data_IF_659927749178
#
_entry.id   IF_659927749178
#
_cell.length_a   1.000
_cell.length_b   1.000
_cell.length_c   1.000
_cell.angle_alpha   90.00
_cell.angle_beta   90.00
_cell.angle_gamma   90.00
#
_symmetry.space_group_name_H-M   'P 1'
#
loop_
_entity.id
_entity.type
_entity.pdbx_description
1 polymer ?
#
# COMPACT_ATOMS: atom_id res chain seq x y z
N UNK A 1 -45.79 -30.60 13.66
CA UNK A 1 -45.23 -29.51 13.02
C UNK A 1 -45.45 -29.33 11.60
N UNK A 2 -46.93 -28.81 10.98
CA UNK A 2 -47.40 -28.61 9.73
C UNK A 2 -46.66 -28.25 8.64
N UNK A 3 -46.49 -28.87 7.62
CA UNK A 3 -45.62 -28.31 6.37
C UNK A 3 -45.71 -26.85 6.19
N UNK A 4 -47.26 -26.53 6.43
CA UNK A 4 -47.10 -24.76 6.06
C UNK A 4 -46.13 -23.93 7.19
N UNK A 5 -46.17 -24.84 8.13
CA UNK A 5 -45.06 -23.63 9.64
C UNK A 5 -43.75 -24.50 9.32
N UNK A 6 -43.03 -25.35 8.48
CA UNK A 6 -41.74 -25.78 7.59
C UNK A 6 -41.60 -24.37 6.73
N UNK A 7 -42.48 -24.65 6.09
CA UNK A 7 -42.71 -23.37 4.62
C UNK A 7 -42.24 -21.94 5.48
N UNK A 8 -43.16 -21.50 6.09
CA UNK A 8 -43.11 -20.40 6.90
C UNK A 8 -41.65 -19.61 7.34
N UNK A 9 -41.22 -21.06 8.41
CA UNK A 9 -39.89 -20.79 8.58
C UNK A 9 -38.89 -20.54 8.09
N UNK A 10 -38.88 -21.39 6.83
CA UNK A 10 -37.58 -21.52 5.74
C UNK A 10 -37.90 -19.86 5.17
N UNK A 11 -39.00 -19.51 4.80
CA UNK A 11 -39.14 -18.49 4.00
C UNK A 11 -38.59 -17.28 5.63
N UNK A 12 -38.93 -17.31 6.25
CA UNK A 12 -38.41 -15.96 7.55
C UNK A 12 -36.96 -16.34 7.23
N UNK A 13 -36.31 -17.36 7.21
CA UNK A 13 -34.94 -17.73 7.65
C UNK A 13 -34.31 -17.16 6.57
N UNK A 14 -34.76 -17.27 5.00
CA UNK A 14 -34.23 -17.09 3.67
C UNK A 14 -34.37 -15.27 3.67
N UNK A 15 -35.30 -14.86 4.33
CA UNK A 15 -35.51 -13.42 4.45
C UNK A 15 -34.48 -12.70 5.25
N UNK A 16 -34.00 -13.29 7.02
CA UNK A 16 -33.14 -13.23 7.33
C UNK A 16 -31.92 -13.17 7.06
N UNK A 17 -31.47 -14.11 6.21
CA UNK A 17 -30.37 -14.50 5.37
C UNK A 17 -30.14 -13.31 4.19
N UNK A 18 -30.92 -12.62 3.69
CA UNK A 18 -30.98 -11.81 2.82
C UNK A 18 -31.09 -10.39 3.63
N UNK A 19 -31.44 -10.23 4.57
CA UNK A 19 -31.16 -8.80 5.25
C UNK A 19 -29.89 -8.92 5.99
N UNK A 20 -29.24 -10.01 6.55
CA UNK A 20 -28.41 -9.89 7.10
C UNK A 20 -26.72 -10.39 6.44
N UNK A 21 -26.67 -10.72 4.95
CA UNK A 21 -25.40 -10.90 4.02
C UNK A 21 -25.48 -9.67 3.64
N UNK A 22 -26.87 -8.96 3.05
CA UNK A 22 -26.43 -7.50 3.06
C UNK A 22 -25.19 -7.11 3.61
N UNK A 23 -23.86 -7.40 3.34
CA UNK A 23 -22.50 -6.65 3.76
C UNK A 23 -22.89 -5.18 3.35
N UNK A 24 -23.44 -4.39 4.10
CA UNK A 24 -23.07 -3.10 3.81
C UNK A 24 -22.23 -2.72 4.06
N UNK A 25 -21.29 -2.48 3.54
CA UNK A 25 -19.37 -1.64 3.15
C UNK A 25 -20.16 -0.54 4.62
N UNK A 26 -20.05 -0.01 5.39
CA UNK A 26 -20.14 0.99 6.32
C UNK A 26 -19.97 2.39 5.02
N UNK A 27 -18.82 2.43 4.57
CA UNK A 27 -18.21 3.23 3.52
C UNK A 27 -18.65 3.47 2.36
N UNK A 28 -19.96 2.91 2.06
CA UNK A 28 -20.39 2.98 0.95
C UNK A 28 -21.52 4.41 0.61
N UNK A 29 -21.64 4.83 1.73
CA UNK A 29 -22.64 6.00 1.70
C UNK A 29 -21.47 7.25 1.93
N UNK A 30 -20.16 6.46 2.62
CA UNK A 30 -19.62 8.23 2.83
C UNK A 30 -18.57 8.82 1.60
N UNK A 31 -18.61 7.73 0.69
CA UNK A 31 -17.97 8.12 -0.59
C UNK A 31 -16.20 8.57 -0.97
N UNK A 32 -15.82 8.29 0.01
CA UNK A 32 -14.79 8.69 0.27
C UNK A 32 -13.47 8.74 -0.58
N UNK A 33 -13.48 8.03 -1.43
CA UNK A 33 -12.92 7.45 -2.78
C UNK A 33 -13.18 8.08 -3.92
N UNK A 34 -14.53 8.89 -4.33
CA UNK A 34 -15.23 10.21 -4.42
C UNK A 34 -15.02 11.73 -4.59
N UNK A 35 -14.80 11.69 -2.93
CA UNK A 35 -14.02 12.88 -2.43
C UNK A 35 -12.66 12.95 -2.88
N UNK A 36 -11.51 12.32 -2.69
CA UNK A 36 -10.50 11.93 -3.02
C UNK A 36 -10.17 12.37 -4.15
N UNK A 37 -10.78 11.39 -5.54
CA UNK A 37 -10.73 11.59 -6.97
C UNK A 37 -10.88 12.92 -7.51
N UNK A 38 -11.84 13.53 -6.84
CA UNK A 38 -12.83 15.04 -6.83
C UNK A 38 -11.90 15.86 -6.45
N UNK A 39 -10.93 15.52 -5.08
CA UNK A 39 -10.25 16.71 -4.86
C UNK A 39 -8.86 16.07 -5.85
N UNK A 40 -8.47 15.36 -6.19
CA UNK A 40 -7.47 14.81 -7.14
C UNK A 40 -7.55 15.69 -8.49
N UNK A 41 -8.57 15.58 -9.07
CA UNK A 41 -9.07 16.00 -10.33
C UNK A 41 -9.23 17.87 -10.13
N UNK A 42 -9.62 18.35 -9.15
CA UNK A 42 -9.79 19.56 -8.97
C UNK A 42 -8.65 20.50 -8.72
N UNK A 43 -7.61 19.79 -8.06
CA UNK A 43 -6.06 20.44 -7.94
C UNK A 43 -5.52 20.30 -9.03
N UNK A 44 -5.93 19.57 -10.22
CA UNK A 44 -5.09 19.77 -11.51
C UNK A 44 -5.99 20.31 -12.86
N UNK A 45 -7.34 20.47 -12.66
CA UNK A 45 -7.78 21.16 -14.03
C UNK A 45 -7.42 22.71 -13.51
N UNK A 46 -7.18 23.14 -12.38
CA UNK A 46 -7.16 24.52 -12.18
C UNK A 46 -5.23 24.90 -12.46
N UNK A 47 -4.50 24.06 -12.59
CA UNK A 47 -2.48 24.51 -12.45
C UNK A 47 -2.65 25.27 -11.31
N UNK A 48 -3.41 25.20 -10.44
CA UNK A 48 -3.36 26.22 -9.29
C UNK A 48 -2.52 25.83 -8.00
N UNK A 49 -2.23 24.76 -8.04
CA UNK A 49 -0.97 24.21 -6.43
C UNK A 49 0.34 23.96 -7.21
N UNK A 50 0.94 23.99 -6.73
CA UNK A 50 2.55 23.45 -7.22
C UNK A 50 2.58 22.15 -6.99
N UNK A 51 3.42 21.62 -7.78
CA UNK A 51 3.93 20.70 -7.51
C UNK A 51 3.93 19.60 -6.45
N UNK A 52 4.73 20.13 -5.95
CA UNK A 52 4.77 20.22 -4.19
C UNK A 52 3.71 19.70 -3.54
N UNK A 53 2.65 20.17 -3.43
CA UNK A 53 1.21 20.34 -3.01
C UNK A 53 0.48 19.40 -3.79
N UNK A 54 0.61 19.00 -5.24
CA UNK A 54 -0.27 18.25 -5.57
C UNK A 54 0.26 16.80 -5.49
N UNK A 55 1.81 16.65 -5.32
CA UNK A 55 2.71 15.34 -4.75
C UNK A 55 2.20 15.02 -3.74
N UNK A 56 1.92 16.10 -2.86
CA UNK A 56 1.46 15.74 -0.96
C UNK A 56 0.35 15.07 -1.01
N UNK A 57 -0.68 15.53 -1.97
CA UNK A 57 -1.99 15.50 -1.91
C UNK A 57 -2.31 13.84 -2.55
N UNK A 58 -1.37 13.64 -3.68
CA UNK A 58 -1.06 12.71 -4.37
C UNK A 58 -0.64 11.43 -4.24
N UNK A 59 -0.03 11.39 -2.94
CA UNK A 59 1.36 10.78 -2.19
C UNK A 59 0.71 9.56 -1.46
N UNK A 60 -1.10 9.56 -1.36
CA UNK A 60 -1.79 8.51 -0.81
C UNK A 60 -2.09 7.60 -1.81
N UNK A 61 -1.69 8.08 -3.33
CA UNK A 61 -1.20 6.52 -4.24
C UNK A 61 -0.08 6.69 -4.80
N UNK A 62 0.41 7.46 -4.30
CA UNK A 62 2.16 7.25 -4.83
C UNK A 62 2.82 6.03 -4.12
N UNK A 63 3.37 5.38 -5.51
CA UNK A 63 4.37 4.24 -4.79
C UNK A 63 5.39 4.22 -3.69
N UNK A 64 5.28 5.53 -2.68
CA UNK A 64 6.05 5.17 -1.53
C UNK A 64 4.64 5.19 -0.25
N UNK A 65 3.94 5.74 -0.43
CA UNK A 65 2.66 5.77 0.70
C UNK A 65 1.79 4.13 0.55
N UNK A 66 2.85 3.20 0.84
CA UNK A 66 1.74 1.87 1.05
C UNK A 66 1.63 1.66 2.71
N UNK A 67 0.24 1.63 2.56
CA UNK A 67 -0.56 1.15 3.40
C UNK A 67 -1.13 0.09 3.63
N UNK A 68 -1.35 -1.02 4.33
CA UNK A 68 -2.03 -2.15 4.50
C UNK A 68 -3.18 -2.17 4.33
N UNK A 69 -4.28 -2.68 3.46
CA UNK A 69 -5.34 -2.65 3.87
C UNK A 69 -5.96 -2.68 4.36
N UNK A 70 -7.06 -2.76 5.67
CA UNK A 70 -7.82 -2.76 6.59
C UNK A 70 -8.58 -4.29 5.84
N UNK A 71 -9.36 -4.23 5.06
CA UNK A 71 -9.99 -5.23 4.68
C UNK A 71 -9.50 -5.61 3.09
N UNK A 72 -9.74 -6.86 2.77
CA UNK A 72 -9.63 -7.74 1.26
C UNK A 72 -10.52 -7.23 0.73
N UNK A 73 -11.77 -6.62 0.40
CA UNK A 73 -12.49 -5.90 -0.07
C UNK A 73 -13.16 -4.81 0.42
N UNK A 74 -13.69 -4.24 -0.26
CA UNK A 74 -13.85 -2.57 -0.33
C UNK A 74 -14.83 -1.98 -1.35
N UNK A 75 -15.56 -1.01 -1.32
CA UNK A 75 -16.66 -0.25 -2.00
C UNK A 75 -16.17 1.10 -2.82
N UNK A 76 -15.89 1.05 -3.90
CA UNK A 76 -15.33 2.06 -4.20
C UNK A 76 -16.39 2.44 -5.95
N UNK A 77 -16.49 3.63 -6.14
CA UNK A 77 -17.00 4.85 -7.36
C UNK A 77 -18.00 3.74 -7.76
N UNK A 78 -18.90 3.62 -6.56
CA UNK A 78 -20.37 2.23 -6.78
C UNK A 78 -20.32 0.75 -7.29
N UNK A 79 -19.13 0.56 -7.35
CA UNK A 79 -18.58 -0.80 -7.34
C UNK A 79 -17.93 -1.54 -6.28
N UNK A 80 -18.06 -2.95 -6.24
CA UNK A 80 -17.28 -3.42 -5.42
C UNK A 80 -15.73 -4.29 -6.41
N UNK A 81 -14.87 -3.76 -5.31
CA UNK A 81 -13.53 -4.13 -6.03
C UNK A 81 -12.27 -4.96 -4.55
N UNK A 82 -11.91 -6.16 -5.48
CA UNK A 82 -10.72 -6.59 -4.39
C UNK A 82 -9.55 -5.19 -4.51
N UNK A 83 -8.98 -5.20 -3.09
CA UNK A 83 -7.88 -4.12 -2.68
C UNK A 83 -6.84 -4.08 -3.76
N UNK A 84 -6.30 -4.86 -4.54
CA UNK A 84 -5.20 -4.91 -5.20
C UNK A 84 -6.14 -4.46 -6.67
N UNK A 85 -6.63 -4.16 -6.45
CA UNK A 85 -7.91 -3.92 -8.00
C UNK A 85 -7.85 -2.53 -8.25
N UNK A 86 -8.20 -1.42 -6.69
CA UNK A 86 -8.27 -0.31 -6.36
C UNK A 86 -7.65 0.62 -7.32
N UNK A 87 -6.22 0.51 -7.20
CA UNK A 87 -4.56 1.34 -7.67
C UNK A 87 -5.03 1.49 -9.57
N UNK A 88 -5.31 0.07 -10.26
CA UNK A 88 -5.44 -0.02 -11.99
C UNK A 88 -6.66 0.50 -11.90
N UNK A 89 -7.63 0.70 -11.39
CA UNK A 89 -8.41 1.56 -11.91
C UNK A 89 -8.05 3.64 -11.41
N UNK A 90 -6.90 3.69 -10.96
CA UNK A 90 -7.34 4.63 -10.42
C UNK A 90 -6.25 5.21 -11.66
N UNK A 91 -5.19 4.59 -12.18
CA UNK A 91 -4.62 4.82 -13.58
C UNK A 91 -5.13 5.05 -14.41
N UNK A 92 -5.93 4.06 -14.56
CA UNK A 92 -7.08 4.49 -16.24
C UNK A 92 -7.61 5.78 -16.00
N UNK A 93 -8.07 6.48 -14.74
CA UNK A 93 -8.76 7.49 -14.52
C UNK A 93 -7.66 8.43 -14.85
N UNK A 94 -6.91 8.30 -14.90
CA UNK A 94 -5.64 9.48 -14.33
C UNK A 94 -4.98 9.51 -16.68
N UNK A 95 -5.35 8.76 -17.43
CA UNK A 95 -4.52 8.96 -18.26
C UNK A 95 -4.88 9.60 -19.32
N UNK A 96 -6.36 9.95 -19.34
CA UNK A 96 -7.31 11.61 -19.71
C UNK A 96 -6.24 12.51 -19.68
N UNK A 97 -5.75 12.89 -18.28
CA UNK A 97 -5.03 13.81 -18.09
C UNK A 97 -3.26 14.30 -18.52
N UNK A 98 -2.94 12.90 -18.30
CA UNK A 98 -1.71 13.01 -18.53
C UNK A 98 -1.42 13.13 -20.06
N UNK A 99 -2.65 12.95 -21.05
CA UNK A 99 -2.10 12.94 -22.58
C UNK A 99 -2.09 11.52 -22.51
N UNK A 100 -2.08 10.41 -21.72
CA UNK A 100 -1.46 8.76 -22.06
C UNK A 100 -2.57 7.92 -22.66
N UNK A 101 -2.39 7.17 -23.69
CA UNK A 101 -3.27 6.30 -24.10
C UNK A 101 -4.14 5.75 -23.28
N UNK A 102 -5.10 5.32 -22.50
CA UNK A 102 -5.70 4.57 -21.60
C UNK A 102 -5.15 3.23 -21.77
N UNK A 103 -5.16 2.52 -22.35
CA UNK A 103 -4.79 1.21 -22.72
C UNK A 103 -3.11 0.69 -22.09
N UNK A 104 -2.48 1.99 -22.35
CA UNK A 104 -1.00 2.44 -22.30
C UNK A 104 -1.10 2.43 -20.87
N UNK A 105 -1.79 3.05 -19.82
CA UNK A 105 -1.83 3.74 -18.15
C UNK A 105 -2.25 2.53 -17.60
N UNK A 106 -3.36 1.76 -18.58
CA UNK A 106 -3.75 0.66 -17.97
C UNK A 106 -3.07 -0.84 -17.85
N UNK A 107 -1.91 -0.68 -18.63
CA UNK A 107 -1.08 -1.59 -19.07
C UNK A 107 0.53 -1.34 -18.01
N UNK A 108 0.67 -0.24 -17.61
CA UNK A 108 1.86 0.47 -16.84
C UNK A 108 1.99 -0.69 -15.64
N UNK A 109 0.64 -1.40 -14.78
CA UNK A 109 1.37 -2.43 -13.93
C UNK A 109 1.67 -3.84 -14.45
N UNK A 110 1.27 -4.30 -15.61
CA UNK A 110 2.12 -5.39 -16.17
C UNK A 110 3.57 -5.27 -16.52
N UNK A 111 3.59 -4.28 -16.81
CA UNK A 111 4.80 -3.59 -17.61
C UNK A 111 5.83 -3.15 -16.04
N UNK A 112 5.08 -2.93 -15.36
CA UNK A 112 6.03 -2.97 -13.95
C UNK A 112 6.96 -4.18 -13.69
N UNK A 113 5.48 -5.11 -13.39
CA UNK A 113 5.84 -6.62 -13.13
C UNK A 113 6.78 -7.33 -13.67
N UNK A 114 6.34 -7.05 -15.32
CA UNK A 114 7.49 -7.37 -16.11
C UNK A 114 9.41 -7.04 -16.06
N UNK A 115 9.55 -6.02 -15.32
CA UNK A 115 10.70 -5.04 -14.94
C UNK A 115 11.12 -5.91 -13.90
N UNK A 116 10.33 -6.26 -12.87
CA UNK A 116 10.57 -7.20 -11.73
C UNK A 116 11.01 -8.10 -12.03
N UNK A 117 10.58 -9.44 -12.81
CA UNK A 117 10.88 -10.14 -13.31
C UNK A 117 12.43 -10.22 -14.05
N UNK A 118 12.44 -9.56 -14.98
CA UNK A 118 13.88 -9.26 -15.35
C UNK A 118 15.10 -8.47 -14.27
N UNK A 119 14.60 -8.22 -13.43
CA UNK A 119 15.58 -7.66 -11.95
C UNK A 119 16.12 -9.00 -11.24
N UNK A 120 14.98 -9.84 -11.53
CA UNK A 120 15.32 -10.84 -10.22
C UNK A 120 17.01 -11.07 -10.04
N UNK A 121 18.08 -11.79 -10.88
CA UNK A 121 19.13 -12.05 -10.73
C UNK A 121 20.24 -10.80 -10.17
N UNK A 122 19.93 -10.04 -10.95
CA UNK A 122 20.72 -8.21 -10.35
C UNK A 122 20.71 -8.05 -9.09
N UNK A 123 18.78 -8.17 -8.19
CA UNK A 123 18.50 -8.06 -7.11
C UNK A 123 19.27 -9.19 -6.32
N UNK A 124 18.81 -10.54 -6.57
CA UNK A 124 19.61 -11.75 -5.70
C UNK A 124 21.22 -11.57 -5.93
N UNK A 125 22.25 -11.12 -6.20
CA UNK A 125 23.38 -10.86 -6.39
C UNK A 125 23.61 -9.97 -5.50
N UNK A 126 22.74 -8.60 -5.33
CA UNK A 126 22.82 -7.35 -4.55
C UNK A 126 22.97 -7.73 -3.60
N UNK A 127 21.50 -8.36 -3.25
CA UNK A 127 21.31 -8.81 -1.77
C UNK A 127 22.74 -9.64 -1.01
N UNK A 128 23.08 -10.37 -1.63
CA UNK A 128 24.30 -11.56 -0.97
C UNK A 128 25.59 -10.52 -0.82
N UNK A 129 25.59 -9.54 -1.52
CA UNK A 129 26.97 -8.43 -1.82
C UNK A 129 27.00 -7.54 -0.08
N UNK A 130 25.21 -7.19 -0.34
CA UNK A 130 25.14 -6.44 0.88
C UNK A 130 24.23 -6.93 2.15
N UNK A 131 24.74 -8.30 2.45
CA UNK A 131 23.94 -8.70 2.97
C UNK A 131 23.94 -8.66 4.66
N UNK A 132 25.17 -8.68 5.31
CA UNK A 132 25.23 -7.66 6.55
C UNK A 132 24.62 -6.34 6.72
N UNK A 133 24.19 -5.75 5.93
CA UNK A 133 23.48 -4.08 6.06
C UNK A 133 22.08 -4.92 6.13
N UNK A 134 21.75 -5.52 5.15
CA UNK A 134 20.54 -6.09 5.17
C UNK A 134 20.11 -6.61 6.52
N UNK A 135 21.03 -7.96 7.41
CA UNK A 135 20.76 -8.45 8.56
C UNK A 135 20.85 -6.92 9.53
N UNK A 136 21.78 -6.28 9.86
CA UNK A 136 21.90 -5.01 10.19
C UNK A 136 20.17 -4.40 10.33
N UNK A 137 19.99 -3.89 9.32
CA UNK A 137 18.25 -2.99 9.02
C UNK A 137 16.99 -4.03 9.39
N UNK A 138 17.54 -5.19 9.51
CA UNK A 138 16.11 -6.60 10.01
C UNK A 138 16.42 -6.46 11.26
N UNK A 139 17.31 -6.41 11.94
CA UNK A 139 17.44 -6.81 13.58
C UNK A 139 16.79 -4.91 13.99
N UNK A 140 17.45 -4.00 13.38
CA UNK A 140 16.81 -3.00 13.86
C UNK A 140 15.09 -2.54 13.37
N UNK A 141 14.84 -3.26 12.36
CA UNK A 141 13.40 -3.23 11.95
C UNK A 141 12.67 -3.72 12.85
N UNK A 142 13.14 -5.07 13.68
CA UNK A 142 12.45 -6.00 14.70
C UNK A 142 12.17 -5.41 15.49
N UNK A 143 13.22 -4.65 15.79
CA UNK A 143 13.29 -4.06 17.33
C UNK A 143 12.38 -3.17 17.73
N UNK A 144 11.47 -2.21 16.77
CA UNK A 144 11.42 -0.89 16.37
C UNK A 144 9.66 -1.22 16.76
N UNK A 145 9.06 -0.92 17.22
CA UNK A 145 7.23 -0.80 17.65
C UNK A 145 6.70 0.08 16.11
N UNK A 146 7.72 1.09 15.25
CA UNK A 146 7.00 1.24 14.04
C UNK A 146 7.03 -0.08 12.66
N UNK A 147 5.76 0.19 11.66
CA UNK A 147 5.66 -0.59 11.31
C UNK A 147 6.68 -0.53 9.81
N UNK A 148 6.36 0.73 9.36
CA UNK A 148 6.50 1.42 8.11
C UNK A 148 7.76 2.63 8.24
N UNK A 149 8.50 2.04 7.40
CA UNK A 149 9.50 3.03 7.00
C UNK A 149 10.12 3.24 5.25
N UNK A 150 9.99 4.52 4.98
CA UNK A 150 10.05 4.98 3.58
C UNK A 150 10.85 5.96 3.20
N UNK A 151 11.99 5.93 2.76
CA UNK A 151 13.06 6.90 2.04
C UNK A 151 13.07 6.90 0.64
N UNK A 152 12.50 7.79 0.23
CA UNK A 152 12.12 8.29 -1.11
C UNK A 152 12.64 9.74 -1.63
N UNK A 153 13.78 9.92 -2.02
CA UNK A 153 14.66 10.92 -2.51
C UNK A 153 14.85 12.10 -1.28
N UNK A 154 13.53 13.41 -1.13
CA UNK A 154 13.46 14.05 -0.07
C UNK A 154 12.79 13.30 1.20
N UNK A 155 12.05 12.36 0.65
CA UNK A 155 10.45 12.21 1.90
C UNK A 155 11.37 11.34 2.60
N UNK A 156 10.76 11.72 3.90
CA UNK A 156 10.96 9.91 4.69
C UNK A 156 9.46 10.15 5.45
N UNK A 157 9.44 8.84 5.68
CA UNK A 157 8.28 8.10 6.48
C UNK A 157 8.99 7.01 7.46
N UNK A 158 7.98 7.46 8.94
CA UNK A 158 7.75 6.50 9.29
C UNK A 158 6.33 6.52 10.36
N UNK A 159 5.48 4.71 9.84
CA UNK A 159 4.24 4.71 10.15
C UNK A 159 3.79 6.16 9.04
N UNK A 160 2.75 6.94 10.31
CA UNK A 160 2.08 8.16 9.08
C UNK A 160 2.75 9.27 9.62
N UNK A 161 3.85 9.55 10.17
CA UNK A 161 4.44 10.91 10.15
C UNK A 161 5.43 10.52 8.83
N UNK A 162 5.81 12.26 8.34
CA UNK A 162 6.08 12.41 7.26
C UNK A 162 7.15 13.36 7.35
N UNK A 163 8.58 12.90 6.49
CA UNK A 163 9.40 14.36 6.98
C UNK A 163 9.47 15.05 5.86
N UNK A 164 9.64 16.07 5.23
CA UNK A 164 10.34 16.24 3.82
C UNK A 164 11.01 17.77 4.18
N UNK A 165 12.77 18.03 4.01
CA UNK A 165 13.12 18.58 5.14
C UNK A 165 12.98 18.98 5.80
N UNK A 166 12.69 19.78 6.94
CA UNK A 166 12.65 20.47 7.85
C UNK A 166 11.05 20.08 8.36
N UNK A 167 10.13 19.73 7.39
CA UNK A 167 8.69 19.93 8.12
C UNK A 167 8.46 18.69 8.32
N UNK A 168 7.54 17.93 9.44
CA UNK A 168 6.67 17.23 9.60
C UNK A 168 5.23 16.89 9.50
N UNK A 169 4.67 16.38 9.18
CA UNK A 169 3.10 16.48 8.58
C UNK A 169 2.78 14.51 8.56
N UNK A 170 1.58 14.93 8.55
CA UNK A 170 0.89 13.47 8.96
C UNK A 170 -0.57 13.79 8.28
N UNK A 171 -1.38 12.64 7.42
CA UNK A 171 -2.41 12.41 6.99
C UNK A 171 -3.32 11.91 8.20
N UNK A 172 -4.52 12.57 8.03
CA UNK A 172 -5.67 12.66 8.90
C UNK A 172 -6.50 11.59 8.34
N UNK A 173 -6.20 9.83 8.76
CA UNK A 173 -7.28 9.04 8.13
C UNK A 173 -8.03 8.96 9.45
N UNK A 174 -9.61 8.96 8.51
CA UNK A 174 -11.10 8.70 9.38
C UNK A 174 -10.73 6.91 9.77
N UNK A 175 -11.35 7.33 11.13
CA UNK A 175 -11.02 5.79 12.35
C UNK A 175 -11.68 4.84 10.89
N UNK A 176 -13.12 4.91 10.57
CA UNK A 176 -13.97 4.21 9.77
C UNK A 176 -13.47 3.69 8.50
N UNK A 177 -12.41 4.58 7.81
CA UNK A 177 -12.03 5.23 6.39
C UNK A 177 -11.35 3.21 6.21
N UNK A 178 -12.42 2.13 5.44
CA UNK A 178 -11.34 1.37 4.77
C UNK A 178 -10.36 1.47 4.07
N UNK A 179 -9.82 2.72 3.50
CA UNK A 179 -8.65 3.24 2.78
C UNK A 179 -7.35 4.19 3.86
N UNK A 180 -6.46 3.75 3.51
CA UNK A 180 -5.14 4.11 4.63
C UNK A 180 -5.12 5.48 3.61
N UNK A 181 -6.23 5.88 2.89
CA UNK A 181 -6.06 7.35 2.02
C UNK A 181 -6.39 8.27 3.12
N UNK A 182 -6.04 9.45 2.91
CA UNK A 182 -6.97 11.05 3.51
C UNK A 182 -6.66 12.27 2.51
N UNK A 183 -7.76 12.79 2.78
CA UNK A 183 -7.81 14.29 1.95
C UNK A 183 -7.39 15.46 2.84
N UNK A 184 -7.20 15.00 4.10
CA UNK A 184 -6.76 15.93 5.13
C UNK A 184 -5.32 15.63 5.82
N UNK A 185 -4.76 16.74 5.89
CA UNK A 185 -3.27 16.85 6.40
C UNK A 185 -2.74 17.83 7.45
N UNK A 186 -2.28 17.15 8.36
CA UNK A 186 -1.80 17.97 9.58
C UNK A 186 -0.52 18.40 9.33
N UNK A 187 -0.12 19.66 9.77
CA UNK A 187 1.43 20.38 8.63
C UNK A 187 1.87 20.80 10.69
N UNK A 188 1.22 20.74 11.30
CA UNK A 188 1.92 21.25 12.76
C UNK A 188 2.40 20.10 13.89
N UNK A 189 3.27 19.52 13.27
CA UNK A 189 3.16 18.18 14.13
C UNK A 189 4.66 18.37 14.97
N UNK A 190 4.33 18.39 15.63
CA UNK A 190 5.39 18.49 16.94
C UNK A 190 6.30 17.45 17.16
N UNK A 191 5.96 16.10 16.28
CA UNK A 191 6.66 15.10 16.86
C UNK A 191 7.58 15.27 15.53
N UNK A 192 8.92 13.77 16.12
CA UNK A 192 9.87 14.02 15.09
C UNK A 192 10.53 12.49 14.96
N UNK A 193 11.39 12.09 14.03
CA UNK A 193 11.60 10.91 13.85
C UNK A 193 12.60 10.49 15.57
N UNK A 194 12.54 9.18 15.99
CA UNK A 194 13.35 8.90 16.80
C UNK A 194 15.28 8.79 16.08
N UNK A 195 16.26 8.28 17.28
CA UNK A 195 17.51 8.39 16.73
C UNK A 195 17.52 7.01 15.77
N UNK A 196 17.12 6.00 16.30
CA UNK A 196 16.75 4.83 15.82
C UNK A 196 16.40 4.28 14.43
N UNK A 197 14.51 5.32 14.73
CA UNK A 197 13.99 5.96 13.34
C UNK A 197 15.18 6.08 11.76
N UNK A 198 15.76 7.38 12.48
CA UNK A 198 16.52 8.08 11.47
C UNK A 198 18.05 6.52 11.03
N UNK A 199 18.10 6.44 11.82
CA UNK A 199 19.21 4.98 11.47
C UNK A 199 18.21 3.99 10.74
N UNK A 200 17.47 3.73 10.71
CA UNK A 200 16.92 2.61 9.43
C UNK A 200 16.39 3.65 8.43
N UNK A 201 15.90 4.62 8.41
CA UNK A 201 15.88 5.78 7.22
C UNK A 201 17.02 5.50 6.52
N UNK A 202 18.38 5.46 7.16
CA UNK A 202 19.70 5.99 6.71
C UNK A 202 20.47 4.40 5.99
N UNK A 203 19.85 3.60 6.60
CA UNK A 203 20.41 2.14 6.05
C UNK A 203 19.19 2.03 4.72
N UNK A 204 18.40 2.26 4.51
CA UNK A 204 17.17 1.97 3.27
C UNK A 204 18.16 3.18 2.23
N UNK A 205 18.01 4.55 2.63
CA UNK A 205 18.85 5.29 1.37
C UNK A 205 20.45 4.48 1.26
N UNK A 206 20.95 3.85 2.04
CA UNK A 206 22.47 2.94 2.01
C UNK A 206 22.22 2.04 0.75
N UNK A 207 21.20 1.34 1.10
CA UNK A 207 20.71 -0.03 0.65
C UNK A 207 19.95 0.62 -1.02
N UNK A 208 19.96 1.97 -0.82
CA UNK A 208 18.34 1.97 -1.82
C UNK A 208 17.03 1.48 -2.46
N UNK A 209 17.01 1.15 -0.98
CA UNK A 209 15.53 0.47 -0.66
C UNK A 209 14.76 1.61 -0.36
N UNK A 210 13.78 1.68 -1.48
CA UNK A 210 12.86 3.16 -1.07
C UNK A 210 11.33 2.89 -0.09
N UNK A 211 11.35 1.52 0.86
CA UNK A 211 10.39 1.21 1.64
C UNK A 211 10.61 -0.14 2.48
N UNK A 212 10.76 -0.42 3.68
CA UNK A 212 10.62 -1.60 4.23
C UNK A 212 9.31 -1.41 5.29
N UNK A 213 8.47 -2.59 5.13
CA UNK A 213 7.19 -2.76 6.46
C UNK A 213 7.25 -3.86 6.86
N UNK A 214 6.98 -3.92 7.95
CA UNK A 214 7.05 -5.30 9.03
C UNK A 214 6.09 -5.44 9.35
N UNK A 215 5.47 -6.72 8.97
CA UNK A 215 4.48 -7.49 9.37
C UNK A 215 4.75 -8.09 10.60
N UNK A 216 3.06 -9.55 10.86
CA UNK A 216 3.41 -10.24 12.10
C UNK A 216 4.26 -11.32 11.82
N UNK A 217 4.62 -11.31 10.45
CA UNK A 217 5.47 -12.71 10.62
C UNK A 217 7.21 -12.53 9.49
N UNK A 218 6.83 -10.65 8.96
CA UNK A 218 8.28 -10.90 8.16
C UNK A 218 8.66 -9.00 8.04
N UNK A 219 9.49 -9.11 7.12
CA UNK A 219 10.01 -7.85 6.87
C UNK A 219 9.72 -7.68 4.85
N UNK A 220 8.84 -7.11 4.50
CA UNK A 220 9.06 -6.58 3.39
C UNK A 220 10.12 -5.31 3.03
N UNK A 221 11.10 -5.58 1.85
CA UNK A 221 11.97 -4.72 1.42
C UNK A 221 11.41 -4.52 0.65
N UNK A 222 11.32 -2.65 -0.23
CA UNK A 222 10.64 -2.84 -1.60
C UNK A 222 11.56 -1.93 -2.34
N UNK A 223 11.94 -2.36 -3.44
CA UNK A 223 13.07 -2.21 -3.97
C UNK A 223 12.70 -1.06 -5.12
N UNK A 224 11.19 -1.52 -5.57
CA UNK A 224 10.65 -0.59 -6.62
C UNK A 224 9.24 -1.10 -6.25
N UNK A 225 8.27 0.03 -6.98
CA UNK A 225 6.85 -0.34 -6.49
C UNK A 225 6.10 0.94 -7.44
N UNK A 226 5.05 0.42 -8.35
CA UNK A 226 3.82 1.12 -8.54
C UNK A 226 2.25 0.82 -7.86
N UNK A 227 2.07 1.92 -7.03
CA UNK A 227 1.44 1.54 -5.97
C UNK A 227 1.12 -0.08 -5.34
N UNK A 228 0.00 -0.64 -5.46
CA UNK A 228 0.36 -2.16 -4.70
C UNK A 228 0.93 -2.98 -5.69
N UNK A 229 1.40 -2.69 -7.09
CA UNK A 229 2.70 -3.71 -7.57
C UNK A 229 3.73 -3.67 -6.67
N UNK A 230 4.75 -4.48 -6.29
CA UNK A 230 6.11 -4.32 -6.01
C UNK A 230 6.85 -5.64 -6.38
N UNK A 231 8.12 -5.27 -6.31
CA UNK A 231 8.85 -6.25 -6.47
C UNK A 231 10.36 -6.18 -5.28
N UNK A 232 10.77 -6.71 -4.52
CA UNK A 232 11.70 -6.73 -4.00
C UNK A 232 12.00 -7.54 -3.24
N UNK A 233 12.64 -7.93 -2.02
CA UNK A 233 13.45 -8.44 -0.85
C UNK A 233 11.99 -9.09 0.20
N UNK A 234 11.81 -9.94 0.60
CA UNK A 234 11.03 -10.45 2.04
C UNK A 234 11.95 -11.26 3.04
N UNK A 235 11.96 -10.99 4.55
CA UNK A 235 12.60 -11.13 4.89
C UNK A 235 11.44 -11.65 6.20
N UNK A 236 11.82 -13.34 6.78
CA UNK A 236 11.53 -13.89 7.50
C UNK A 236 12.27 -14.95 8.40
N UNK A 237 12.28 -14.82 9.42
CA UNK A 237 13.06 -15.77 10.56
C UNK A 237 12.94 -17.31 10.80
N UNK A 238 11.53 -17.71 10.11
CA UNK A 238 11.03 -19.44 9.71
C UNK A 238 11.50 -19.79 8.13
N UNK A 239 12.08 -18.75 7.40
CA UNK A 239 12.22 -19.38 6.37
C UNK A 239 10.65 -19.70 5.32
N UNK A 240 9.96 -18.86 5.67
CA UNK A 240 8.36 -19.19 5.06
C UNK A 240 8.16 -17.95 4.66
N UNK A 241 7.76 -17.84 3.17
CA UNK A 241 7.02 -16.97 2.73
C UNK A 241 5.87 -16.29 2.83
N UNK A 242 5.57 -14.74 3.42
CA UNK A 242 3.92 -14.65 3.99
C UNK A 242 2.95 -14.39 2.43
N UNK A 243 2.17 -14.97 2.33
CA UNK A 243 0.97 -15.51 1.28
C UNK A 243 -0.49 -14.94 1.67
N UNK A 244 -0.60 -14.28 2.97
CA UNK A 244 -1.93 -13.62 3.58
C UNK A 244 -2.14 -12.92 2.73
N UNK A 245 -1.73 -11.76 1.60
CA UNK A 245 -2.03 -11.08 0.83
C UNK A 245 -2.15 -9.58 1.51
N UNK A 246 -2.10 -9.52 3.50
CA UNK A 246 -2.57 -8.32 3.82
C UNK A 246 -1.82 -7.22 2.96
N UNK A 247 -0.38 -7.11 2.34
CA UNK A 247 -0.11 -6.10 2.49
C UNK A 247 0.15 -5.93 0.29
N UNK A 248 -0.14 -6.92 -0.25
CA UNK A 248 -0.09 -7.16 -1.52
C UNK A 248 -0.45 -8.57 -2.08
N UNK A 249 -0.74 -9.05 -2.99
CA UNK A 249 -0.88 -10.33 -3.60
C UNK A 249 0.65 -11.15 -4.09
N UNK A 250 0.62 -11.41 -3.37
CA UNK A 250 2.19 -11.97 -4.20
C UNK A 250 1.98 -13.42 -5.28
N UNK A 251 2.30 -12.84 -6.03
CA UNK A 251 2.07 -12.97 -7.66
C UNK A 251 3.62 -14.22 -8.02
N UNK A 252 4.37 -14.25 -7.42
CA UNK A 252 6.01 -15.24 -7.42
C UNK A 252 6.49 -14.84 -6.39
N UNK A 253 7.40 -16.24 -5.92
CA UNK A 253 8.55 -15.91 -4.82
C UNK A 253 9.30 -16.45 -4.89
N UNK A 254 10.70 -16.51 -4.57
CA UNK A 254 11.75 -17.55 -4.75
C UNK A 254 12.67 -17.34 -3.66
N UNK A 255 13.21 -18.65 -3.00
CA UNK A 255 13.75 -18.43 -2.13
C UNK A 255 15.03 -18.40 -2.54
N UNK A 256 16.06 -17.00 -1.71
CA UNK A 256 17.48 -16.67 -1.93
C UNK A 256 18.86 -17.08 -1.14
N UNK A 257 18.18 -17.30 -0.01
CA UNK A 257 18.79 -17.94 0.94
C UNK A 257 17.57 -18.06 2.04
N UNK A 258 18.47 -18.77 3.29
CA UNK A 258 17.53 -19.17 4.95
C UNK A 258 16.18 -18.40 4.66
N UNK A 259 16.36 -17.14 4.74
CA UNK A 259 15.72 -16.13 5.57
C UNK A 259 15.14 -15.14 4.41
N UNK A 260 15.81 -15.17 3.39
CA UNK A 260 15.43 -13.84 2.32
C UNK A 260 14.62 -14.94 1.12
N UNK A 261 13.82 -14.12 0.75
CA UNK A 261 12.96 -14.31 -0.93
C UNK A 261 12.97 -13.13 -1.83
N UNK A 262 13.43 -13.37 -2.77
CA UNK A 262 12.66 -12.40 -4.13
C UNK A 262 11.42 -12.76 -4.03
N UNK A 263 10.62 -11.61 -4.07
CA UNK A 263 9.04 -11.54 -4.45
C UNK A 263 8.88 -10.47 -5.70
N UNK A 264 7.48 -10.60 -6.16
CA UNK A 264 6.68 -9.57 -6.61
C UNK A 264 5.58 -10.14 -6.36
N UNK A 265 4.54 -8.74 -6.38
CA UNK A 265 3.39 -8.69 -5.77
C UNK A 265 2.57 -7.40 -6.55
N UNK A 266 1.69 -7.90 -6.52
CA UNK A 266 0.61 -6.43 -7.21
C UNK A 266 -0.70 -6.83 -5.96
#
# INVERSE_FOLDING_TARGET
MTIMLKKNITLFLLCLTGICFSQEFPEKEKKYDVDIYEFLMKSVEKDSVSFETFLINSKPFSKWDIRPLKREQVWALDTFYNANQVPNFIFGAFSNKYNIAQKTAMNMPNQFLAKGHDKKDFLENYLKENLKKFKKLTTLISANKSEIFTFYERIQRVDNLYKEKELYWRYIIPIDSPFPLSNKIESDVNDGFSKEQIKILDLLQELNIYSAVKTKKGIFYLVDGLTDNSYGFYFNSKEEMETDNFLFQIQRFEKINDNFFYYIAN
#
